data_IF_465822128758
#
_entry.id   IF_465822128758
#
_cell.length_a   1.000
_cell.length_b   1.000
_cell.length_c   1.000
_cell.angle_alpha   90.00
_cell.angle_beta   90.00
_cell.angle_gamma   90.00
#
_symmetry.space_group_name_H-M   'P 1'
#
loop_
_entity.id
_entity.type
_entity.pdbx_description
1 polymer ?
#
# COMPACT_ATOMS: atom_id res chain seq x y z
N UNK A 1 -28.48 -8.93 -35.20
CA UNK A 1 -28.59 -10.19 -34.00
C UNK A 1 -27.59 -9.97 -32.77
N UNK A 2 -28.58 -10.06 -31.72
CA UNK A 2 -28.11 -9.79 -30.51
C UNK A 2 -27.83 -11.02 -30.14
N UNK A 3 -26.30 -11.84 -30.00
CA UNK A 3 -26.47 -13.45 -29.46
C UNK A 3 -25.87 -13.06 -27.90
N UNK A 4 -27.07 -13.44 -27.17
CA UNK A 4 -26.55 -14.07 -25.35
C UNK A 4 -25.71 -15.07 -25.30
N UNK A 5 -25.14 -14.78 -24.35
CA UNK A 5 -23.90 -15.91 -24.21
C UNK A 5 -24.24 -15.85 -22.55
N UNK A 6 -24.12 -17.37 -21.79
CA UNK A 6 -24.09 -17.59 -20.58
C UNK A 6 -22.93 -16.88 -19.95
N UNK A 7 -22.97 -16.73 -18.42
CA UNK A 7 -21.98 -16.77 -17.60
C UNK A 7 -20.41 -16.99 -17.59
N UNK A 8 -20.76 -18.04 -17.93
CA UNK A 8 -19.12 -18.49 -17.90
C UNK A 8 -18.47 -18.60 -19.52
N UNK A 9 -19.19 -18.44 -20.54
CA UNK A 9 -18.66 -17.91 -22.12
C UNK A 9 -18.72 -16.30 -22.33
N UNK A 10 -19.18 -15.28 -21.20
CA UNK A 10 -19.40 -14.01 -20.96
C UNK A 10 -17.84 -13.97 -20.04
N UNK A 11 -17.58 -14.77 -18.89
CA UNK A 11 -16.82 -14.45 -17.91
C UNK A 11 -14.85 -14.96 -18.88
N UNK A 12 -15.30 -15.72 -19.80
CA UNK A 12 -13.80 -15.91 -20.78
C UNK A 12 -13.92 -15.01 -21.64
N UNK A 13 -14.73 -14.42 -22.45
CA UNK A 13 -14.89 -13.12 -23.04
C UNK A 13 -14.57 -11.72 -22.15
N UNK A 14 -14.29 -12.23 -21.05
CA UNK A 14 -13.62 -10.49 -20.19
C UNK A 14 -12.40 -10.82 -20.04
N UNK A 15 -12.22 -12.35 -19.34
CA UNK A 15 -11.04 -12.53 -19.14
C UNK A 15 -11.27 -12.51 -17.96
N UNK A 16 -12.24 -12.88 -17.04
CA UNK A 16 -12.52 -12.66 -15.55
C UNK A 16 -12.70 -14.09 -14.88
N UNK A 17 -12.84 -14.13 -13.72
CA UNK A 17 -13.80 -15.12 -13.64
C UNK A 17 -15.51 -15.36 -13.16
N UNK A 18 -16.06 -16.31 -13.04
CA UNK A 18 -17.25 -16.40 -12.73
C UNK A 18 -17.84 -15.17 -11.81
N UNK A 19 -17.12 -15.90 -10.73
CA UNK A 19 -17.66 -15.11 -9.07
C UNK A 19 -17.11 -13.26 -8.96
N UNK A 20 -15.94 -12.93 -10.28
CA UNK A 20 -16.38 -11.20 -10.60
C UNK A 20 -17.36 -10.85 -11.18
N UNK A 21 -17.82 -12.01 -12.43
CA UNK A 21 -19.25 -11.05 -12.86
C UNK A 21 -20.07 -11.36 -11.98
N UNK A 22 -20.52 -12.33 -10.92
CA UNK A 22 -21.47 -11.83 -9.89
C UNK A 22 -21.28 -11.15 -8.60
N UNK A 23 -19.89 -10.41 -8.65
CA UNK A 23 -19.49 -9.13 -7.81
C UNK A 23 -19.80 -8.09 -8.37
N UNK A 24 -19.63 -7.87 -9.64
CA UNK A 24 -19.83 -6.95 -10.59
C UNK A 24 -21.49 -6.74 -10.58
N UNK A 25 -22.57 -7.57 -10.70
CA UNK A 25 -24.11 -7.77 -10.61
C UNK A 25 -24.43 -6.95 -9.29
N UNK A 26 -23.67 -7.73 -8.05
CA UNK A 26 -24.22 -7.11 -6.92
C UNK A 26 -23.64 -5.57 -6.64
N UNK A 27 -22.98 -5.05 -7.19
CA UNK A 27 -22.03 -3.90 -7.45
C UNK A 27 -22.56 -2.86 -8.45
N UNK A 28 -23.64 -3.49 -9.52
CA UNK A 28 -24.03 -2.52 -10.45
C UNK A 28 -23.24 -2.37 -11.63
N UNK A 29 -21.75 -2.58 -11.41
CA UNK A 29 -20.87 -2.28 -12.61
C UNK A 29 -21.37 -3.03 -13.80
N UNK A 30 -21.78 -4.37 -13.71
CA UNK A 30 -22.49 -5.02 -15.25
C UNK A 30 -23.30 -5.71 -14.81
N UNK A 31 -24.23 -5.76 -15.12
CA UNK A 31 -25.55 -6.69 -14.31
C UNK A 31 -25.95 -7.17 -16.05
N UNK A 32 -26.41 -8.65 -15.70
CA UNK A 32 -27.30 -9.46 -17.00
C UNK A 32 -28.36 -9.18 -17.31
N UNK A 33 -28.38 -8.77 -19.16
CA UNK A 33 -29.25 -8.64 -19.94
C UNK A 33 -31.04 -9.48 -19.62
N UNK A 34 -30.64 -10.59 -19.39
CA UNK A 34 -31.31 -11.54 -18.63
C UNK A 34 -31.52 -12.51 -17.92
N UNK A 35 -32.28 -12.90 -16.82
CA UNK A 35 -31.86 -13.90 -15.55
C UNK A 35 -33.21 -15.18 -16.09
N UNK A 36 -32.74 -16.37 -15.96
CA UNK A 36 -34.07 -17.20 -16.07
C UNK A 36 -34.73 -17.38 -14.45
N UNK A 37 -35.70 -18.15 -14.56
CA UNK A 37 -36.17 -18.24 -13.02
C UNK A 37 -35.27 -19.21 -12.32
N UNK A 38 -34.63 -19.72 -12.69
CA UNK A 38 -33.61 -20.67 -12.10
C UNK A 38 -32.32 -20.31 -11.92
N UNK A 39 -31.93 -18.91 -12.29
CA UNK A 39 -31.12 -17.78 -11.37
C UNK A 39 -29.33 -18.18 -12.68
N UNK A 40 -29.90 -18.41 -14.05
CA UNK A 40 -28.57 -18.39 -15.07
C UNK A 40 -28.98 -17.29 -15.57
N UNK A 41 -27.64 -16.37 -15.63
CA UNK A 41 -27.57 -14.86 -16.50
C UNK A 41 -26.97 -14.88 -17.56
N UNK A 42 -27.31 -14.44 -18.26
CA UNK A 42 -27.04 -14.17 -19.72
C UNK A 42 -27.46 -13.02 -19.96
N UNK A 43 -26.20 -12.88 -21.10
CA UNK A 43 -25.24 -11.58 -21.53
C UNK A 43 -25.00 -11.31 -22.57
N UNK A 44 -25.51 -10.08 -23.54
CA UNK A 44 -25.53 -9.60 -24.80
C UNK A 44 -23.95 -9.74 -24.83
N UNK A 45 -24.16 -10.15 -26.35
CA UNK A 45 -22.30 -10.46 -26.54
C UNK A 45 -21.44 -9.28 -26.73
N UNK A 46 -22.72 -8.40 -28.20
CA UNK A 46 -22.03 -7.18 -28.38
C UNK A 46 -21.97 -6.08 -27.13
N UNK A 47 -23.43 -5.98 -26.47
CA UNK A 47 -23.11 -5.26 -25.09
C UNK A 47 -21.52 -5.39 -24.49
N UNK A 48 -21.07 -6.90 -24.10
CA UNK A 48 -20.14 -7.03 -23.38
C UNK A 48 -18.92 -7.03 -23.98
N UNK A 49 -18.60 -6.89 -25.47
CA UNK A 49 -17.53 -7.00 -26.11
C UNK A 49 -16.99 -5.18 -26.22
N UNK A 50 -18.64 -4.20 -26.44
CA UNK A 50 -18.15 -3.00 -25.80
C UNK A 50 -17.80 -2.20 -24.30
N UNK A 51 -18.46 -3.55 -23.97
CA UNK A 51 -18.39 -3.58 -22.41
C UNK A 51 -16.40 -2.56 -21.73
N UNK A 52 -15.98 -1.52 -22.16
CA UNK A 52 -14.99 -0.89 -21.39
C UNK A 52 -15.23 -0.86 -19.69
N UNK A 53 -15.15 -1.49 -18.98
CA UNK A 53 -15.32 -1.12 -17.86
C UNK A 53 -14.76 -0.01 -17.45
N UNK A 54 -15.75 1.19 -17.43
CA UNK A 54 -15.39 2.31 -16.71
C UNK A 54 -13.91 2.33 -15.73
N UNK A 55 -12.97 2.45 -16.40
CA UNK A 55 -11.68 2.19 -15.55
C UNK A 55 -12.08 3.50 -15.17
N UNK A 56 -12.15 3.39 -13.79
CA UNK A 56 -11.55 3.65 -12.45
C UNK A 56 -10.18 4.31 -13.01
N UNK A 57 -9.82 5.71 -13.84
CA UNK A 57 -8.22 5.85 -13.90
C UNK A 57 -7.77 6.23 -12.63
N UNK A 58 -8.46 6.12 -11.77
CA UNK A 58 -8.09 6.48 -10.20
C UNK A 58 -6.55 5.84 -9.74
N UNK A 59 -5.45 7.05 -9.74
CA UNK A 59 -4.57 6.99 -8.96
C UNK A 59 -4.78 6.54 -7.82
N UNK A 60 -3.48 6.27 -6.75
CA UNK A 60 -3.68 5.83 -5.61
C UNK A 60 -2.32 6.32 -5.56
N UNK A 61 -2.27 7.42 -4.60
CA UNK A 61 -0.47 7.66 -3.91
C UNK A 61 -1.15 7.05 -2.64
N UNK A 62 0.24 5.74 -2.07
CA UNK A 62 0.44 5.92 -0.55
C UNK A 62 1.55 6.39 0.11
N UNK A 63 1.43 6.92 1.31
CA UNK A 63 2.41 7.36 1.71
C UNK A 63 2.56 6.81 3.56
N UNK A 64 3.69 6.55 3.63
CA UNK A 64 3.80 6.31 5.15
C UNK A 64 4.64 6.82 6.02
N UNK A 65 4.44 6.55 7.52
CA UNK A 65 5.93 6.91 8.34
C UNK A 65 5.59 6.14 9.81
N UNK A 66 6.65 5.74 10.51
CA UNK A 66 6.67 4.83 11.41
C UNK A 66 6.05 5.48 12.70
N UNK A 67 6.04 6.73 13.03
CA UNK A 67 5.80 7.22 14.31
C UNK A 67 5.13 8.60 14.01
N UNK A 68 4.03 9.10 14.63
CA UNK A 68 3.78 9.95 14.74
C UNK A 68 4.56 11.33 15.15
N UNK A 69 6.07 10.98 15.46
CA UNK A 69 6.65 12.71 15.26
C UNK A 69 7.33 12.95 13.83
N UNK A 70 6.90 12.01 13.45
CA UNK A 70 7.23 12.04 11.70
C UNK A 70 5.79 12.72 11.00
N UNK A 71 5.02 13.46 11.52
CA UNK A 71 3.44 14.12 10.73
C UNK A 71 4.09 14.80 9.55
N UNK A 72 5.16 15.32 9.91
CA UNK A 72 5.68 16.61 9.17
C UNK A 72 5.88 15.64 7.68
N UNK A 73 7.44 14.71 8.14
CA UNK A 73 7.43 14.19 7.00
C UNK A 73 6.59 13.38 6.06
N UNK A 74 5.36 12.61 6.70
CA UNK A 74 4.13 12.07 6.15
C UNK A 74 3.40 13.35 5.34
N UNK A 75 3.56 14.20 5.66
CA UNK A 75 2.82 15.74 4.76
C UNK A 75 3.41 16.12 3.74
N UNK A 76 5.10 15.90 3.76
CA UNK A 76 6.02 15.86 2.73
C UNK A 76 5.70 14.79 1.80
N UNK A 77 5.68 13.39 2.50
CA UNK A 77 5.60 12.82 1.71
C UNK A 77 4.12 12.90 0.41
N UNK A 78 3.17 12.96 1.11
CA UNK A 78 1.66 13.18 0.55
C UNK A 78 1.94 14.41 -0.78
N UNK A 79 2.45 15.56 0.00
CA UNK A 79 2.37 16.87 -1.49
C UNK A 79 3.34 16.62 -2.41
N UNK A 80 4.30 15.77 -2.28
CA UNK A 80 5.01 15.01 -3.29
C UNK A 80 4.50 13.92 -4.50
N UNK A 81 3.45 13.51 -4.19
CA UNK A 81 2.65 12.39 -4.34
C UNK A 81 1.82 13.20 -5.57
N UNK A 82 1.10 14.48 -4.63
CA UNK A 82 -0.25 14.65 -5.12
C UNK A 82 0.77 15.64 -6.26
N UNK A 83 1.50 16.47 -5.78
CA UNK A 83 2.47 17.33 -7.22
C UNK A 83 2.95 16.20 -8.49
N UNK A 84 3.58 15.46 -8.44
CA UNK A 84 3.59 14.09 -8.92
C UNK A 84 2.14 13.64 -9.57
N UNK A 85 1.01 13.45 -9.01
CA UNK A 85 0.00 13.04 -9.95
C UNK A 85 -0.87 14.21 -10.49
N UNK A 86 -0.65 15.66 -10.18
CA UNK A 86 -1.27 16.60 -10.99
C UNK A 86 -0.61 16.87 -12.37
N UNK A 87 0.97 16.79 -11.95
CA UNK A 87 1.97 17.27 -13.30
C UNK A 87 1.58 16.52 -13.96
N UNK A 88 1.48 14.97 -14.25
CA UNK A 88 1.04 13.62 -15.18
C UNK A 88 -0.43 14.47 -15.69
N UNK A 89 -1.26 15.01 -15.22
CA UNK A 89 -2.75 14.81 -15.27
C UNK A 89 -3.57 14.02 -15.04
N UNK A 90 -3.27 13.13 -13.99
CA UNK A 90 -4.00 12.03 -13.47
C UNK A 90 -4.94 12.43 -12.25
N UNK A 91 -6.29 11.78 -12.47
CA UNK A 91 -7.07 11.75 -11.23
C UNK A 91 -6.31 10.27 -9.98
N UNK A 92 -6.51 11.42 -8.73
CA UNK A 92 -5.62 10.74 -7.64
C UNK A 92 -6.73 10.67 -6.67
N UNK A 93 -6.18 9.82 -5.73
CA UNK A 93 -6.32 9.86 -4.27
C UNK A 93 -5.06 9.39 -3.78
N UNK A 94 -4.82 10.34 -2.14
CA UNK A 94 -3.97 9.98 -1.43
C UNK A 94 -4.64 8.98 -0.14
N UNK A 95 -3.76 7.71 -0.04
CA UNK A 95 -3.94 6.46 1.01
C UNK A 95 -2.77 6.89 2.28
N UNK A 96 -3.07 7.29 3.41
CA UNK A 96 -2.09 7.28 4.08
C UNK A 96 -1.68 6.56 5.62
N UNK A 97 -0.48 5.85 5.71
CA UNK A 97 -0.89 4.99 7.14
C UNK A 97 0.45 5.59 7.98
N UNK A 98 0.02 5.15 9.12
CA UNK A 98 0.77 5.30 10.62
C UNK A 98 1.35 3.49 11.18
N UNK A 99 2.33 4.17 11.36
CA UNK A 99 3.31 2.46 11.90
C UNK A 99 4.60 1.54 11.42
N UNK A 100 5.18 1.23 11.78
CA UNK A 100 6.16 0.18 11.13
C UNK A 100 6.04 -0.40 9.69
N UNK A 101 6.90 -0.40 8.45
CA UNK A 101 6.84 -1.16 7.60
C UNK A 101 6.94 -2.39 7.64
N UNK A 102 6.50 -2.90 9.48
CA UNK A 102 6.55 -4.20 9.15
C UNK A 102 5.09 -4.79 9.58
N UNK A 103 4.52 -3.91 9.75
CA UNK A 103 3.34 -3.94 10.26
C UNK A 103 1.98 -4.56 9.05
N UNK A 104 1.74 -5.37 8.31
CA UNK A 104 0.63 -5.61 7.54
C UNK A 104 -0.83 -5.14 7.87
N UNK A 105 -1.28 -4.96 9.64
CA UNK A 105 -2.78 -4.93 9.58
C UNK A 105 -3.34 -3.34 9.08
N UNK A 106 -1.94 -2.32 9.15
CA UNK A 106 -2.87 -1.05 9.01
C UNK A 106 -4.03 -1.03 7.86
N UNK A 107 -4.92 0.65 8.08
CA UNK A 107 -5.86 0.52 7.32
C UNK A 107 -5.43 0.76 6.11
N UNK A 108 -4.98 1.87 5.87
CA UNK A 108 -4.66 2.12 4.56
C UNK A 108 -3.76 1.40 3.77
N UNK A 109 -3.47 0.30 4.05
CA UNK A 109 -2.62 -0.91 3.09
C UNK A 109 -3.55 -2.21 3.30
N UNK A 110 -4.76 -2.79 4.30
CA UNK A 110 -5.85 -2.89 3.57
C UNK A 110 -6.47 -2.64 2.82
N UNK A 111 -7.18 -0.75 2.79
CA UNK A 111 -7.92 -0.24 1.47
C UNK A 111 -7.19 -0.66 0.43
N UNK A 112 -5.96 -0.66 0.08
CA UNK A 112 -5.42 -0.67 -0.98
C UNK A 112 -5.52 -1.74 -1.63
N UNK A 113 -4.91 -3.02 -0.68
CA UNK A 113 -5.25 -4.23 -1.27
C UNK A 113 -6.69 -4.22 -2.09
N UNK A 114 -7.77 -3.90 -0.98
CA UNK A 114 -9.18 -4.13 -1.46
C UNK A 114 -9.52 -3.16 -2.98
N UNK A 115 -8.86 -1.99 -3.27
CA UNK A 115 -9.20 -1.11 -4.63
C UNK A 115 -8.24 -2.08 -5.44
N UNK A 116 -7.26 -2.67 -5.30
CA UNK A 116 -6.56 -3.35 -6.35
C UNK A 116 -7.58 -4.59 -6.91
N UNK A 117 -7.89 -5.44 -5.92
CA UNK A 117 -8.82 -6.90 -5.95
C UNK A 117 -9.90 -6.29 -6.03
N UNK A 118 -10.31 -4.98 -6.07
CA UNK A 118 -11.89 -4.77 -6.78
C UNK A 118 -11.71 -4.22 -8.28
N UNK A 119 -10.40 -3.88 -8.69
CA UNK A 119 -10.07 -3.56 -9.93
C UNK A 119 -10.16 -1.56 -9.91
N UNK A 120 -10.59 -1.24 -9.16
CA UNK A 120 -10.51 0.43 -8.77
C UNK A 120 -9.69 0.86 -9.17
N UNK A 121 -8.29 1.15 -9.11
CA UNK A 121 -7.11 1.75 -9.43
C UNK A 121 -6.87 0.97 -10.77
N UNK A 122 -6.15 2.04 -11.45
CA UNK A 122 -5.15 1.92 -12.48
C UNK A 122 -3.58 1.96 -12.48
N UNK A 123 -3.45 2.46 -11.13
CA UNK A 123 -1.66 2.94 -11.04
C UNK A 123 -1.69 3.47 -9.74
N UNK A 124 -0.59 2.67 -8.63
CA UNK A 124 -0.09 3.05 -7.38
C UNK A 124 1.20 3.74 -7.70
N UNK A 125 1.45 4.77 -7.02
CA UNK A 125 2.25 5.79 -7.15
C UNK A 125 3.02 5.79 -5.42
N UNK A 126 4.37 5.10 -5.78
CA UNK A 126 5.36 5.64 -4.58
C UNK A 126 6.55 6.54 -4.36
N UNK A 127 6.73 7.07 -3.19
CA UNK A 127 7.70 7.58 -3.43
C UNK A 127 9.25 6.55 -3.30
N UNK A 128 9.01 5.83 -2.25
CA UNK A 128 9.70 4.54 -2.34
C UNK A 128 8.98 3.12 -2.07
N UNK A 129 9.70 2.15 -2.45
CA UNK A 129 9.48 0.52 -2.18
C UNK A 129 8.95 0.41 -0.75
N UNK A 130 9.92 0.91 -0.22
CA UNK A 130 9.85 0.55 1.32
C UNK A 130 8.46 1.35 2.34
N UNK A 131 7.95 2.60 1.80
CA UNK A 131 6.85 2.99 1.92
C UNK A 131 6.10 2.52 2.69
N UNK A 132 5.72 1.18 1.37
CA UNK A 132 4.82 0.24 1.19
C UNK A 132 4.59 -0.50 2.50
N UNK A 133 6.00 -1.21 2.23
CA UNK A 133 6.08 -2.11 3.60
C UNK A 133 7.90 -2.12 3.32
N UNK A 134 8.30 -3.00 4.79
CA UNK A 134 9.88 -3.03 4.32
C UNK A 134 10.20 -4.61 4.22
N UNK A 135 9.20 -5.72 4.14
CA UNK A 135 9.20 -6.70 3.11
C UNK A 135 8.31 -7.20 3.37
N UNK A 136 7.96 -8.07 1.54
CA UNK A 136 7.07 -8.15 1.18
C UNK A 136 6.31 -7.44 0.04
N UNK A 137 7.10 -5.85 -0.14
CA UNK A 137 6.14 -5.33 -1.31
C UNK A 137 6.03 -5.76 -2.18
N UNK A 138 6.95 -6.47 -2.84
CA UNK A 138 6.92 -7.49 -3.85
C UNK A 138 5.49 -8.44 -4.01
N UNK A 139 4.92 -9.11 -3.52
CA UNK A 139 3.91 -9.54 -3.01
C UNK A 139 2.32 -8.40 -3.69
N UNK A 140 2.99 -7.48 -3.16
CA UNK A 140 1.80 -6.68 -3.84
C UNK A 140 2.12 -5.97 -5.29
N UNK A 141 3.13 -5.88 -5.46
CA UNK A 141 3.43 -5.77 -6.91
C UNK A 141 3.45 -6.73 -7.74
N UNK A 142 3.42 -7.85 -7.50
CA UNK A 142 3.00 -8.55 -8.27
C UNK A 142 1.61 -9.25 -8.47
N UNK A 143 0.92 -8.88 -7.23
CA UNK A 143 -0.94 -8.71 -7.16
C UNK A 143 -1.36 -7.31 -8.34
N UNK A 144 -0.53 -6.33 -8.18
CA UNK A 144 -0.73 -5.65 -9.14
C UNK A 144 -0.58 -5.70 -10.74
N UNK A 145 0.73 -6.30 -10.68
CA UNK A 145 0.40 -7.00 -12.21
C UNK A 145 -0.31 -7.62 -12.50
N UNK A 146 -0.58 -8.86 -11.95
CA UNK A 146 -1.92 -9.69 -11.86
C UNK A 146 -3.03 -9.02 -12.69
N UNK A 147 -3.30 -8.14 -11.75
CA UNK A 147 -4.45 -6.68 -12.06
C UNK A 147 -4.10 -5.75 -13.20
N UNK A 148 -2.98 -5.78 -13.32
CA UNK A 148 -2.69 -4.38 -14.63
C UNK A 148 -2.95 -3.28 -14.77
N UNK A 149 -2.38 -3.17 -12.78
CA UNK A 149 -2.08 -2.23 -12.04
C UNK A 149 -0.85 -1.49 -12.42
N UNK A 150 -0.37 -0.25 -12.60
CA UNK A 150 0.95 0.54 -13.39
C UNK A 150 1.36 0.85 -11.78
N UNK A 151 2.65 0.42 -11.34
CA UNK A 151 3.76 0.38 -10.16
C UNK A 151 4.54 1.59 -10.49
N UNK A 152 4.41 2.70 -10.05
CA UNK A 152 5.51 3.91 -10.20
C UNK A 152 5.91 4.70 -8.37
N UNK A 153 7.54 4.52 -8.96
CA UNK A 153 8.63 4.64 -7.86
C UNK A 153 9.13 5.99 -8.04
N UNK A 154 8.54 6.94 -7.36
CA UNK A 154 9.70 8.44 -8.08
C UNK A 154 10.78 8.06 -7.29
N UNK A 155 11.63 7.60 -6.44
CA UNK A 155 12.87 7.30 -6.26
C UNK A 155 13.67 8.90 -5.42
N UNK A 156 13.24 9.64 -4.30
CA UNK A 156 14.03 10.79 -3.71
C UNK A 156 15.02 9.97 -2.90
N UNK A 157 16.36 10.14 -3.14
CA UNK A 157 17.26 9.65 -2.36
C UNK A 157 17.52 10.49 -1.20
N UNK A 158 17.91 9.83 -0.26
CA UNK A 158 18.64 9.95 1.57
C UNK A 158 17.41 11.00 2.37
N UNK A 159 16.96 10.41 3.26
CA UNK A 159 16.17 11.32 4.83
C UNK A 159 16.79 10.33 5.50
N UNK A 160 17.41 10.96 6.54
CA UNK A 160 17.54 10.06 7.98
C UNK A 160 16.50 9.76 8.28
N UNK A 161 15.19 10.07 8.39
CA UNK A 161 14.67 9.43 8.88
C UNK A 161 14.01 8.19 8.12
N UNK A 162 14.62 7.43 7.39
CA UNK A 162 14.68 6.12 6.71
C UNK A 162 15.67 5.58 7.30
N UNK A 163 16.71 5.55 7.51
CA UNK A 163 18.11 5.15 8.70
C UNK A 163 17.59 4.83 10.00
N UNK A 164 16.42 5.75 10.64
CA UNK A 164 16.12 5.70 11.56
C UNK A 164 14.80 4.80 11.62
N UNK A 165 13.87 4.71 11.15
CA UNK A 165 13.18 3.57 10.80
C UNK A 165 13.66 2.25 10.40
N UNK A 166 14.81 1.94 9.43
CA UNK A 166 15.56 0.94 9.26
C UNK A 166 15.78 0.02 10.54
N UNK A 167 16.34 1.38 11.22
CA UNK A 167 17.31 0.62 12.86
C UNK A 167 15.89 0.26 13.78
N UNK A 168 14.47 0.76 13.81
CA UNK A 168 13.59 0.49 14.33
C UNK A 168 13.41 -0.70 13.91
N UNK A 169 13.07 -0.74 12.37
CA UNK A 169 12.53 -2.18 12.11
C UNK A 169 13.45 -3.28 12.42
N UNK A 170 15.07 -3.31 12.62
CA UNK A 170 15.34 -4.26 12.64
C UNK A 170 15.34 -4.80 14.58
N UNK A 171 15.38 -3.61 15.21
CA UNK A 171 15.01 -3.88 16.41
C UNK A 171 13.62 -4.68 16.80
N UNK A 172 12.89 -3.99 16.06
CA UNK A 172 11.01 -4.86 16.31
C UNK A 172 11.43 -6.74 15.72
N UNK A 173 12.55 -6.83 14.81
CA UNK A 173 12.87 -7.87 14.37
C UNK A 173 13.81 -8.76 15.62
N UNK A 174 14.78 -8.51 16.30
CA UNK A 174 15.45 -8.67 17.12
C UNK A 174 14.76 -9.19 18.44
N UNK A 175 13.97 -8.23 19.01
CA UNK A 175 12.76 -7.81 20.22
C UNK A 175 11.75 -9.59 19.84
N UNK A 176 11.26 -9.74 18.90
CA UNK A 176 10.44 -10.71 18.04
C UNK A 176 11.23 -11.78 18.49
N UNK A 177 12.63 -12.22 17.50
CA UNK A 177 13.28 -13.47 18.16
C UNK A 177 13.84 -14.08 19.47
N UNK A 178 14.15 -12.33 20.21
CA UNK A 178 14.80 -13.08 21.42
C UNK A 178 13.98 -13.46 22.49
N UNK A 179 12.50 -12.83 22.68
CA UNK A 179 11.49 -13.21 22.72
C UNK A 179 10.86 -14.63 22.84
N UNK A 180 11.35 -15.00 21.75
CA UNK A 180 10.76 -16.33 21.32
C UNK A 180 12.09 -17.45 21.91
N UNK A 181 13.63 -17.16 22.04
CA UNK A 181 14.06 -17.87 22.03
C UNK A 181 14.30 -18.18 23.66
N UNK A 182 14.63 -16.48 24.20
CA UNK A 182 15.08 -16.94 26.28
C UNK A 182 13.54 -16.73 26.69
N UNK A 183 12.59 -16.47 26.12
CA UNK A 183 10.65 -16.43 26.33
C UNK A 183 10.61 -14.86 26.98
N UNK A 184 9.66 -14.37 26.88
CA UNK A 184 9.17 -13.03 27.18
C UNK A 184 9.29 -12.53 28.31
N UNK A 185 9.11 -13.00 29.72
CA UNK A 185 10.12 -12.88 30.67
C UNK A 185 11.26 -13.28 31.47
N UNK A 186 12.20 -13.41 30.39
CA UNK A 186 13.34 -13.68 30.81
C UNK A 186 14.48 -12.86 31.02
N UNK A 187 15.49 -13.20 32.15
CA UNK A 187 16.27 -12.23 32.20
C UNK A 187 17.14 -11.42 30.81
N UNK A 188 17.44 -12.73 30.21
CA UNK A 188 18.36 -12.35 29.09
C UNK A 188 17.67 -11.69 28.04
N UNK A 189 16.10 -11.68 27.67
CA UNK A 189 15.59 -11.11 27.21
C UNK A 189 15.58 -9.80 26.89
N UNK A 190 14.87 -9.41 29.09
CA UNK A 190 15.39 -8.42 29.55
C UNK A 190 16.68 -7.25 29.10
N UNK A 191 18.00 -7.93 29.47
CA UNK A 191 18.95 -7.04 29.69
C UNK A 191 18.89 -6.47 28.30
N UNK A 192 18.83 -7.63 27.42
CA UNK A 192 19.13 -7.41 25.57
C UNK A 192 18.18 -6.48 25.18
N UNK A 193 16.92 -6.27 25.82
CA UNK A 193 16.10 -4.84 25.45
C UNK A 193 16.87 -3.64 25.85
N UNK A 194 17.47 -3.94 27.41
CA UNK A 194 17.89 -2.87 27.97
C UNK A 194 18.97 -2.15 27.11
N UNK A 195 19.93 -3.31 26.73
CA UNK A 195 21.18 -2.81 25.69
C UNK A 195 20.48 -2.49 24.63
N UNK A 196 19.56 -3.01 23.90
CA UNK A 196 19.15 -2.27 22.37
C UNK A 196 18.42 -0.76 22.43
N UNK A 197 17.48 -0.64 23.97
CA UNK A 197 17.00 0.87 23.93
C UNK A 197 18.23 1.89 24.28
N UNK A 198 19.61 1.42 24.63
CA UNK A 198 20.35 2.25 24.79
C UNK A 198 20.99 2.84 23.36
N UNK A 199 21.26 1.80 22.58
CA UNK A 199 21.57 2.10 21.17
C UNK A 199 20.59 3.19 20.37
N UNK A 200 19.30 2.96 20.18
CA UNK A 200 18.46 3.56 19.88
C UNK A 200 18.23 5.09 20.57
N UNK A 201 18.62 5.21 21.97
CA UNK A 201 18.46 6.91 22.44
C UNK A 201 20.00 7.32 22.72
N UNK A 202 21.08 7.02 21.99
CA UNK A 202 22.49 7.04 22.38
C UNK A 202 22.86 7.96 21.07
N UNK A 203 21.92 7.78 19.92
CA UNK A 203 21.85 8.28 18.43
C UNK A 203 21.00 9.57 18.72
N UNK A 204 20.15 9.63 19.49
CA UNK A 204 19.16 11.10 20.28
C UNK A 204 20.10 11.85 20.43
N UNK A 205 20.96 11.76 21.29
CA UNK A 205 21.89 12.31 22.56
C UNK A 205 22.90 13.67 21.60
N UNK A 206 23.72 12.43 20.09
CA UNK A 206 24.88 13.48 19.73
C UNK A 206 23.84 14.27 18.38
N UNK A 207 22.65 14.26 18.08
CA UNK A 207 22.05 15.08 17.03
C UNK A 207 21.98 16.11 17.75
N UNK A 208 21.44 16.55 19.22
CA UNK A 208 20.98 17.92 19.61
C UNK A 208 22.44 18.59 20.16
N UNK A 209 23.52 17.98 20.05
CA UNK A 209 24.98 18.99 20.64
C UNK A 209 25.43 19.58 18.89
N UNK A 210 24.98 19.54 17.82
CA UNK A 210 25.51 20.42 16.17
C UNK A 210 24.87 21.62 16.45
N UNK A 211 24.16 21.83 17.54
CA UNK A 211 23.48 23.55 17.32
C UNK A 211 23.32 24.22 18.42
N UNK A 212 24.90 24.57 18.69
CA UNK A 212 25.00 26.27 19.50
C UNK A 212 25.92 27.04 18.59
N UNK A 213 25.17 28.05 18.87
CA UNK A 213 26.06 28.89 17.81
C UNK A 213 26.89 29.73 18.66
N UNK A 214 28.35 29.74 18.55
CA UNK A 214 29.46 30.52 19.28
C UNK A 214 28.95 31.64 19.19
N UNK A 215 28.96 32.19 20.18
CA UNK A 215 28.42 34.19 20.73
C UNK A 215 30.01 34.13 20.56
N UNK A 216 30.61 34.97 19.63
CA UNK A 216 31.28 35.92 19.41
C UNK A 216 31.58 36.61 20.89
N UNK A 217 32.65 36.57 21.42
CA UNK A 217 33.02 36.87 22.47
C UNK A 217 33.87 38.28 22.26
N UNK A 218 33.92 39.93 22.26
CA UNK A 218 34.93 40.82 22.38
C UNK A 218 35.50 40.95 21.00
#
# INVERSE_FOLDING_TARGET
MNRFIKVGEAAQTLGVSIQTLRRWEESKQLVPDKKTKGGTRYYDKNKLLGFKKQESEVTIGYARVSSHDQKKDLQTQKEMLEAFCISNGWTYEIIDDLGSGMNYNKKGLKRLIDLILDYKITRLVLTHKDRLLRFGAELIFTLCELRQVEVVIINKSEDTSFEEELASDVLEIITVFSARLYGSRSHKNKKLKECLSEFTNGNNAKSQNKIRPQKKAN
#
